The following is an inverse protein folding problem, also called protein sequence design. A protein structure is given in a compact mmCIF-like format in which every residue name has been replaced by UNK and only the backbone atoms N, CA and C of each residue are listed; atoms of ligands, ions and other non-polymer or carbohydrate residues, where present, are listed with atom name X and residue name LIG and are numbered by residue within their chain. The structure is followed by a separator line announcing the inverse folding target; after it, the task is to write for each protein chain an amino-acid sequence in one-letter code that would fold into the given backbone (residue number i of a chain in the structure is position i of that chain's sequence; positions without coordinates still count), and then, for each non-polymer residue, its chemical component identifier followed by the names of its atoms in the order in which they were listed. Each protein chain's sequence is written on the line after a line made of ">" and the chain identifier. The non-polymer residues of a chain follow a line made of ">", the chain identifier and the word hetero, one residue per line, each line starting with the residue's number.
data_IF_976554679158
#
_entry.id   IF_976554679158
#
_cell.length_a   1.000
_cell.length_b   1.000
_cell.length_c   1.000
_cell.angle_alpha   90.00
_cell.angle_beta   90.00
_cell.angle_gamma   90.00
#
_symmetry.space_group_name_H-M   'P 1'
#
loop_
_entity.id
_entity.type
_entity.pdbx_description
1 polymer ?
#
# COMPACT_ATOMS: atom_id res chain seq x y z
N UNK A 1 -15.72 -11.52 -9.53
CA UNK A 1 -16.25 -11.64 -8.51
C UNK A 1 -15.01 -11.25 -7.26
N UNK A 2 -14.45 -10.36 -7.69
CA UNK A 2 -13.05 -10.39 -7.24
C UNK A 2 -13.47 -9.45 -5.10
N UNK A 3 -13.77 -10.70 -4.78
CA UNK A 3 -13.08 -10.25 -2.71
C UNK A 3 -11.72 -9.84 -2.82
N UNK A 4 -11.32 -8.52 -2.70
CA UNK A 4 -10.61 -8.10 -2.24
C UNK A 4 -10.27 -7.37 -0.46
N UNK A 5 -9.85 -8.54 -0.06
CA UNK A 5 -9.40 -8.37 1.22
C UNK A 5 -8.65 -7.00 1.73
N UNK A 6 -8.54 -6.37 2.35
CA UNK A 6 -7.85 -5.38 2.92
C UNK A 6 -7.64 -5.61 4.23
N UNK A 7 -6.25 -6.00 4.46
CA UNK A 7 -5.79 -5.99 5.75
C UNK A 7 -3.89 -6.47 5.85
N UNK A 8 -4.25 -7.98 5.06
CA UNK A 8 -2.63 -8.30 4.45
C UNK A 8 -3.07 -8.17 2.73
N UNK A 9 -2.18 -7.46 2.11
CA UNK A 9 -2.78 -7.46 0.51
C UNK A 9 -1.50 -9.15 0.34
N UNK A 10 -2.94 -9.53 -0.04
CA UNK A 10 -2.79 -10.64 -0.97
C UNK A 10 -2.63 -10.09 -2.32
N UNK A 11 -1.59 -10.34 -2.84
CA UNK A 11 -0.82 -9.57 -3.92
C UNK A 11 -1.62 -10.63 -5.06
N UNK A 12 -2.35 -10.71 -5.93
CA UNK A 12 -3.02 -12.00 -6.57
C UNK A 12 -1.49 -11.49 -7.89
N UNK A 13 -0.56 -12.51 -8.03
CA UNK A 13 0.77 -12.77 -8.65
C UNK A 13 -0.28 -13.88 -9.85
N UNK A 14 -1.43 -14.63 -10.02
CA UNK A 14 -1.93 -14.79 -11.10
C UNK A 14 -1.90 -15.11 -12.22
N UNK A 15 -1.02 -14.16 -12.84
CA UNK A 15 0.01 -14.33 -14.20
C UNK A 15 1.50 -14.84 -14.48
N UNK A 16 1.98 -14.97 -15.63
CA UNK A 16 2.98 -15.23 -16.12
C UNK A 16 4.08 -14.97 -15.61
N UNK A 17 4.39 -13.62 -15.09
CA UNK A 17 5.37 -12.69 -14.57
C UNK A 17 5.87 -12.56 -13.20
N UNK A 18 5.04 -13.43 -12.61
CA UNK A 18 5.23 -13.81 -10.65
C UNK A 18 5.29 -12.47 -10.16
N UNK A 19 4.92 -11.14 -10.60
CA UNK A 19 5.32 -10.05 -10.09
C UNK A 19 4.13 -9.19 -9.87
N UNK A 20 3.47 -8.50 -9.43
CA UNK A 20 2.28 -6.98 -9.78
C UNK A 20 2.99 -6.21 -10.39
N UNK A 21 2.69 -6.04 -11.85
CA UNK A 21 3.02 -4.64 -12.35
C UNK A 21 2.04 -3.52 -13.04
N UNK A 22 1.96 -2.80 -12.77
CA UNK A 22 0.76 -2.08 -13.90
C UNK A 22 1.10 0.08 -13.55
N UNK A 23 0.33 0.66 -14.34
CA UNK A 23 0.25 2.07 -14.46
C UNK A 23 -0.80 2.23 -13.76
N UNK A 24 -0.61 3.06 -12.85
CA UNK A 24 -2.17 3.55 -11.64
C UNK A 24 -2.51 4.82 -12.21
N UNK A 25 -3.94 4.98 -12.23
CA UNK A 25 -4.38 6.17 -12.84
C UNK A 25 -5.27 6.27 -11.75
N UNK A 26 -5.53 7.17 -10.82
CA UNK A 26 -6.07 6.94 -9.74
C UNK A 26 -7.01 8.94 -9.75
N UNK A 27 -7.71 8.95 -9.02
CA UNK A 27 -8.76 9.75 -9.49
C UNK A 27 -9.28 10.64 -7.97
N UNK A 28 -8.23 10.26 -6.68
CA UNK A 28 -8.94 10.86 -5.38
C UNK A 28 -9.23 9.31 -4.34
N UNK A 29 -8.69 8.21 -4.48
CA UNK A 29 -8.58 7.26 -3.54
C UNK A 29 -7.67 7.39 -2.27
N UNK A 30 -8.46 6.41 -1.48
CA UNK A 30 -7.50 6.28 -0.07
C UNK A 30 -7.31 4.68 0.24
N UNK A 31 -5.84 4.69 0.44
CA UNK A 31 -5.98 3.11 0.62
C UNK A 31 -5.03 3.22 2.16
N UNK A 32 -5.77 2.89 3.24
CA UNK A 32 -5.70 2.25 4.78
C UNK A 32 -4.31 1.51 4.88
N UNK A 33 -3.68 2.29 5.78
CA UNK A 33 -2.26 1.69 6.15
C UNK A 33 -2.72 0.20 6.29
N UNK A 34 -1.85 -0.92 5.44
CA UNK A 34 -2.07 -1.86 5.01
C UNK A 34 -0.35 -2.58 4.96
N UNK A 35 -0.09 -3.83 5.30
CA UNK A 35 1.71 -4.27 4.29
C UNK A 35 0.89 -5.49 4.32
N UNK A 36 2.43 -5.87 2.98
CA UNK A 36 2.28 -7.19 2.13
C UNK A 36 3.60 -7.78 1.71
N UNK A 37 4.12 -9.18 2.20
CA UNK A 37 5.11 -9.84 1.58
C UNK A 37 6.00 -9.49 0.21
N UNK A 38 5.61 -7.89 0.00
CA UNK A 38 6.62 -7.60 -1.37
C UNK A 38 7.08 -6.46 -1.26
N UNK A 39 7.89 -6.06 -2.07
CA UNK A 39 8.92 -5.01 -2.25
C UNK A 39 8.61 -3.88 -3.08
N UNK A 40 7.29 -3.02 -3.06
CA UNK A 40 6.91 -2.08 -3.94
C UNK A 40 7.54 -0.87 -4.39
N UNK A 41 7.77 -0.53 -5.45
CA UNK A 41 8.16 0.50 -5.88
C UNK A 41 6.67 1.55 -6.45
N UNK A 42 7.12 2.66 -6.05
CA UNK A 42 6.04 3.50 -6.75
C UNK A 42 6.82 4.81 -7.69
N UNK A 43 6.63 4.60 -8.96
CA UNK A 43 7.10 5.91 -9.57
C UNK A 43 6.35 6.77 -10.42
N UNK A 44 6.10 7.91 -9.65
CA UNK A 44 5.44 9.34 -10.23
C UNK A 44 5.39 9.70 -11.37
N UNK A 45 4.68 9.36 -12.29
CA UNK A 45 4.52 10.19 -13.68
C UNK A 45 3.88 11.38 -13.89
N UNK A 46 2.58 11.48 -13.47
CA UNK A 46 1.87 12.59 -13.66
C UNK A 46 0.82 13.10 -12.10
N UNK A 47 0.49 13.88 -11.64
CA UNK A 47 -0.31 14.62 -10.37
C UNK A 47 0.92 14.46 -9.25
N UNK A 48 0.36 14.47 -7.65
CA UNK A 48 0.90 14.05 -6.40
C UNK A 48 0.49 13.03 -5.83
N UNK A 49 0.95 12.36 -5.13
CA UNK A 49 0.48 11.11 -4.11
C UNK A 49 1.02 11.20 -2.49
N UNK A 50 -0.08 11.55 -1.92
CA UNK A 50 0.40 11.78 -0.32
C UNK A 50 0.89 10.31 -0.12
N UNK A 51 1.96 9.97 0.86
CA UNK A 51 2.32 8.50 1.08
C UNK A 51 2.98 8.64 2.44
N UNK A 52 2.21 7.78 3.19
CA UNK A 52 2.94 7.48 4.71
C UNK A 52 3.19 6.19 4.72
N UNK A 53 4.72 6.08 5.14
CA UNK A 53 5.64 4.70 5.33
C UNK A 53 5.84 4.59 7.26
N UNK A 54 5.45 4.02 7.51
CA UNK A 54 5.35 3.96 8.93
C UNK A 54 4.70 5.22 9.87
N UNK A 55 5.69 5.78 10.28
CA UNK A 55 4.87 7.21 11.05
C UNK A 55 5.77 8.55 10.05
N UNK A 56 6.40 8.23 8.86
CA UNK A 56 7.05 9.10 8.10
C UNK A 56 5.42 9.34 7.15
N UNK A 57 5.18 10.68 7.03
CA UNK A 57 4.12 11.29 5.85
C UNK A 57 4.62 12.20 4.93
N UNK A 58 4.70 12.21 3.67
CA UNK A 58 5.36 12.86 2.71
C UNK A 58 4.34 12.91 1.34
N UNK A 59 4.64 13.84 0.32
CA UNK A 59 4.03 13.96 -0.97
C UNK A 59 4.88 13.67 -1.72
N UNK A 60 4.70 13.01 -2.83
CA UNK A 60 5.71 12.04 -4.10
C UNK A 60 4.87 13.08 -5.20
N UNK A 61 5.92 13.40 -6.28
CA UNK A 61 5.50 14.19 -7.33
C UNK A 61 6.20 13.60 -8.35
N UNK A 62 5.88 14.27 -9.67
CA UNK A 62 6.65 13.53 -11.06
C UNK A 62 7.92 13.37 -11.19
N UNK A 63 8.25 12.48 -11.49
CA UNK A 63 10.03 12.07 -10.95
C UNK A 63 10.24 11.55 -10.03
N UNK A 64 9.31 11.61 -9.24
CA UNK A 64 10.02 10.65 -7.32
C UNK A 64 9.68 9.34 -7.84
N UNK A 65 10.53 8.81 -7.16
CA UNK A 65 10.51 7.19 -7.53
C UNK A 65 10.86 6.93 -5.85
N UNK A 66 9.62 6.09 -5.35
CA UNK A 66 10.12 5.60 -3.87
C UNK A 66 10.13 4.17 -3.48
N UNK A 67 10.54 3.62 -2.67
CA UNK A 67 10.32 2.28 -2.33
C UNK A 67 9.71 2.01 -1.05
N UNK A 68 9.21 0.78 -0.65
CA UNK A 68 8.42 0.19 0.13
C UNK A 68 8.33 -0.95 0.38
N UNK A 69 9.48 -1.37 1.26
CA UNK A 69 10.07 -2.52 1.75
C UNK A 69 8.75 -3.85 2.00
N UNK A 70 9.36 -5.01 2.08
CA UNK A 70 8.25 -5.82 2.53
C UNK A 70 8.08 -5.97 4.17
N UNK A 71 7.27 -6.10 4.40
CA UNK A 71 6.42 -5.91 5.60
C UNK A 71 6.72 -4.68 6.33
N UNK A 72 6.41 -3.75 5.67
CA UNK A 72 6.35 -2.34 5.92
C UNK A 72 4.97 -1.67 5.73
N UNK A 73 4.73 -1.26 6.71
CA UNK A 73 3.00 -0.68 6.63
C UNK A 73 3.44 0.71 5.93
N UNK A 74 2.34 0.90 5.36
CA UNK A 74 2.30 2.02 4.40
C UNK A 74 0.28 2.31 4.38
N UNK A 75 0.81 3.19 3.42
CA UNK A 75 -0.42 3.78 3.42
C UNK A 75 -0.39 5.14 1.99
N UNK A 76 -1.58 5.06 1.27
CA UNK A 76 -1.38 6.11 0.34
C UNK A 76 -3.08 7.11 -0.07
N UNK A 77 -2.73 8.15 -0.15
CA UNK A 77 -3.93 9.38 -0.14
C UNK A 77 -3.48 9.97 -1.80
N UNK A 78 -4.56 9.76 -2.46
CA UNK A 78 -4.90 10.51 -3.76
C UNK A 78 -5.51 11.71 -3.45
N UNK A 79 -5.29 13.03 -3.59
CA UNK A 79 -6.03 13.79 -3.00
C UNK A 79 -6.39 15.03 -4.90
N UNK A 80 -5.13 14.79 -5.79
CA UNK A 80 -5.30 15.06 -6.84
C UNK A 80 -5.09 14.23 -7.65
N UNK A 81 -5.82 13.93 -8.95
CA UNK A 81 -5.52 12.97 -9.93
C UNK A 81 -4.14 13.41 -10.46
N UNK A 82 -3.72 11.16 -10.29
CA UNK A 82 -2.11 10.92 -10.64
C UNK A 82 -2.05 10.12 -11.26
N UNK A 83 -1.00 9.33 -11.63
CA UNK A 83 -0.56 8.37 -12.71
C UNK A 83 0.65 7.69 -12.29
N UNK A 84 0.99 6.86 -12.05
CA UNK A 84 2.42 6.50 -11.23
C UNK A 84 2.35 4.61 -12.04
N UNK A 85 3.54 4.25 -11.96
CA UNK A 85 4.04 3.10 -12.42
C UNK A 85 4.27 2.70 -10.88
N UNK A 86 3.68 0.89 -10.46
CA UNK A 86 3.46 0.44 -9.44
C UNK A 86 3.90 -0.85 -9.55
N UNK A 87 4.99 -1.22 -8.94
CA UNK A 87 5.64 -2.88 -9.12
C UNK A 87 5.63 -3.26 -7.90
N UNK A 88 5.18 -4.60 -7.34
CA UNK A 88 5.17 -5.18 -6.30
C UNK A 88 5.51 -6.51 -6.77
N UNK A 89 6.99 -6.52 -6.08
CA UNK A 89 7.97 -7.60 -6.29
C UNK A 89 7.85 -8.61 -5.00
N UNK A 90 7.45 -9.89 -5.16
CA UNK A 90 6.87 -10.60 -3.88
C UNK A 90 8.14 -11.36 -2.93
N UNK A 91 8.51 -11.32 -1.99
CA UNK A 91 9.68 -11.53 -1.27
C UNK A 91 9.95 -13.24 -1.86
N UNK A 92 9.04 -13.66 -1.89
CA UNK A 92 9.25 -15.30 -2.18
C UNK A 92 9.72 -15.49 -3.76
N UNK A 93 9.88 -14.82 -4.46
CA UNK A 93 10.35 -14.59 -5.52
C UNK A 93 11.31 -14.20 -5.80
N UNK A 94 11.63 -13.24 -4.84
CA UNK A 94 13.43 -12.68 -4.57
C UNK A 94 13.94 -13.15 -3.83
N UNK A 95 13.88 -14.36 -3.09
CA UNK A 95 14.23 -15.15 -2.40
C UNK A 95 14.86 -16.23 -3.12
N UNK A 96 14.50 -17.03 -4.21
CA UNK A 96 14.86 -17.52 -5.43
C UNK A 96 16.11 -17.63 -5.75
N UNK A 97 16.51 -16.18 -6.01
CA UNK A 97 17.99 -15.79 -6.66
C UNK A 97 18.89 -14.89 -5.52
N UNK A 98 18.28 -14.26 -5.02
CA UNK A 98 18.58 -13.79 -3.48
C UNK A 98 18.42 -14.43 -2.24
N UNK A 99 19.29 -15.52 -1.99
CA UNK A 99 19.50 -16.16 -0.62
C UNK A 99 19.61 -14.84 0.09
N UNK A 100 18.99 -15.72 1.39
CA UNK A 100 18.82 -14.82 2.46
C UNK A 100 18.06 -13.10 2.46
N UNK A 101 17.54 -12.78 1.66
CA UNK A 101 16.85 -11.45 1.04
C UNK A 101 16.32 -11.04 2.46
N UNK A 102 15.72 -11.89 3.56
CA UNK A 102 15.23 -11.54 4.90
C UNK A 102 16.29 -10.21 5.30
N UNK A 103 17.34 -10.98 5.32
CA UNK A 103 18.67 -9.74 6.10
C UNK A 103 18.65 -8.51 5.29
N UNK A 104 18.45 -8.02 4.61
CA UNK A 104 18.53 -6.31 3.59
C UNK A 104 17.17 -6.32 3.51
N UNK A 105 17.35 -4.62 3.68
CA UNK A 105 16.24 -3.79 3.38
C UNK A 105 16.83 -3.17 1.85
N UNK A 106 16.05 -2.75 1.34
CA UNK A 106 16.25 -1.81 -0.17
C UNK A 106 16.19 -0.70 0.40
N UNK A 107 17.31 0.06 0.78
CA UNK A 107 17.15 1.90 1.09
C UNK A 107 17.98 3.14 -0.10
N UNK A 108 17.05 3.89 -0.82
CA UNK A 108 17.50 4.89 -1.18
C UNK A 108 16.58 6.16 -0.97
N UNK A 109 17.81 7.31 -1.10
CA UNK A 109 16.84 8.87 -0.60
C UNK A 109 16.46 9.65 -2.20
N UNK A 110 15.07 9.55 -2.35
CA UNK A 110 14.79 9.72 -3.91
C UNK A 110 14.94 11.46 -4.26
N UNK A 111 15.32 11.78 -3.70
CA UNK A 111 15.45 13.78 -2.90
C UNK A 111 16.91 13.86 -3.31
N UNK A 112 17.87 12.69 -3.31
CA UNK A 112 19.49 12.78 -3.46
C UNK A 112 19.54 13.56 -4.27
N UNK A 113 20.90 14.74 -3.55
CA UNK A 113 21.60 15.80 -4.48
C UNK A 113 22.79 14.66 -5.12
N UNK A 114 23.22 13.67 -4.16
CA UNK A 114 24.73 12.99 -4.70
C UNK A 114 24.36 12.31 -6.49
N UNK A 115 25.24 12.83 -6.99
CA UNK A 115 25.12 12.28 -8.80
C UNK A 115 25.56 11.17 -9.01
N UNK A 116 26.08 10.15 -8.36
CA UNK A 116 26.47 9.24 -8.00
C UNK A 116 24.91 8.23 -8.19
N UNK A 117 24.37 8.49 -6.31
CA UNK A 117 23.38 8.14 -6.21
C UNK A 117 22.26 8.46 -7.07
N UNK A 118 22.03 9.56 -7.92
CA UNK A 118 20.88 10.30 -8.80
C UNK A 118 21.13 8.99 -9.72
N UNK A 119 22.47 9.12 -10.49
CA UNK A 119 22.74 8.61 -11.71
C UNK A 119 21.96 6.71 -11.70
N UNK A 120 22.31 6.22 -10.28
CA UNK A 120 21.66 4.68 -10.08
C UNK A 120 20.18 5.01 -10.29
N UNK A 121 19.86 5.45 -9.45
CA UNK A 121 18.08 5.99 -9.24
C UNK A 121 17.59 6.25 -10.73
N UNK A 122 17.86 7.02 -11.45
CA UNK A 122 17.95 7.32 -12.74
C UNK A 122 18.11 5.79 -13.70
N UNK A 123 19.01 5.40 -13.82
CA UNK A 123 18.96 3.82 -14.51
C UNK A 123 17.77 2.88 -13.76
N UNK A 124 17.26 3.09 -12.48
CA UNK A 124 15.99 2.14 -12.12
C UNK A 124 14.97 2.81 -12.28
N UNK A 125 14.78 4.13 -13.01
CA UNK A 125 13.39 4.48 -13.25
C UNK A 125 13.61 4.31 -14.89
N UNK A 126 15.05 4.30 -15.38
CA UNK A 126 14.36 3.81 -16.80
C UNK A 126 14.27 2.40 -17.18
N UNK A 127 14.55 1.68 -16.31
CA UNK A 127 14.10 0.05 -16.21
C UNK A 127 12.64 0.12 -16.35
N UNK A 128 11.87 0.97 -15.06
CA UNK A 128 10.65 1.05 -14.94
C UNK A 128 9.81 1.68 -15.81
N UNK A 129 10.34 2.31 -16.79
CA UNK A 129 9.78 3.17 -17.71
C UNK A 129 9.81 1.98 -19.18
N UNK A 130 10.80 1.28 -19.15
CA UNK A 130 10.94 -0.02 -20.20
C UNK A 130 10.01 -1.47 -19.79
N UNK A 131 10.12 -1.41 -18.97
CA UNK A 131 8.81 -2.12 -18.25
C UNK A 131 7.44 -1.65 -18.36
N UNK A 132 6.91 -0.06 -18.50
CA UNK A 132 5.64 0.23 -18.78
C UNK A 132 5.77 -0.10 -20.49
N UNK A 133 6.44 0.70 -21.19
CA UNK A 133 6.52 0.39 -22.53
C UNK A 133 6.17 -0.95 -23.02
N UNK A 134 7.22 -1.79 -22.77
CA UNK A 134 7.03 -3.64 -22.79
C UNK A 134 5.69 -4.19 -22.54
N UNK A 135 4.94 -3.64 -21.10
CA UNK A 135 3.48 -4.11 -20.95
C UNK A 135 2.71 -3.77 -21.36
N UNK A 136 2.69 -2.15 -21.70
CA UNK A 136 1.37 -1.62 -22.64
C UNK A 136 1.59 -2.33 -23.92
N UNK A 137 2.59 -2.59 -25.00
CA UNK A 137 2.59 -3.01 -26.36
C UNK A 137 2.40 -4.22 -26.44
N UNK A 138 2.92 -5.17 -26.10
CA UNK A 138 2.67 -6.72 -25.19
C UNK A 138 3.30 -7.53 -26.92
N UNK A 139 4.27 -7.08 -27.38
CA UNK A 139 4.54 -8.02 -28.55
C UNK A 139 5.16 -9.33 -28.63
N UNK A 140 5.03 -9.94 -29.67
CA UNK A 140 5.59 -11.28 -29.47
C UNK A 140 6.94 -11.44 -29.07
N UNK A 141 6.85 -12.34 -27.58
CA UNK A 141 8.03 -12.62 -26.74
C UNK A 141 7.92 -11.92 -25.58
N UNK A 142 7.13 -11.07 -25.29
CA UNK A 142 7.27 -10.05 -24.53
C UNK A 142 7.64 -10.34 -22.81
N UNK A 143 6.90 -11.58 -22.59
CA UNK A 143 7.48 -12.00 -21.31
C UNK A 143 9.23 -12.23 -21.23
N UNK A 144 9.74 -12.39 -21.78
CA UNK A 144 11.17 -12.93 -22.37
C UNK A 144 11.95 -11.36 -21.53
N UNK A 145 11.38 -10.49 -22.36
CA UNK A 145 12.18 -8.83 -22.28
C UNK A 145 11.52 -8.80 -20.77
N UNK A 146 10.12 -8.75 -20.66
CA UNK A 146 9.76 -8.28 -19.22
C UNK A 146 10.48 -9.40 -18.24
N UNK A 147 10.61 -10.24 -18.47
CA UNK A 147 11.23 -10.73 -17.31
C UNK A 147 12.67 -10.30 -17.22
N UNK A 148 13.56 -10.38 -18.65
CA UNK A 148 15.14 -9.90 -18.31
C UNK A 148 14.89 -8.41 -17.37
N UNK A 149 13.84 -7.52 -17.66
CA UNK A 149 14.13 -5.79 -16.83
C UNK A 149 13.89 -6.49 -15.81
N UNK A 150 12.96 -7.19 -15.28
CA UNK A 150 12.64 -7.76 -13.35
C UNK A 150 13.92 -8.01 -13.02
N UNK A 151 14.75 -8.67 -13.81
CA UNK A 151 16.16 -9.53 -13.51
C UNK A 151 16.89 -8.21 -13.26
N UNK A 152 17.57 -7.24 -14.03
CA UNK A 152 17.75 -6.37 -14.29
C UNK A 152 17.72 -5.34 -12.79
N UNK A 153 16.46 -4.73 -12.93
CA UNK A 153 15.70 -4.23 -11.28
C UNK A 153 15.98 -5.12 -10.00
N UNK A 154 16.01 -6.12 -10.01
CA UNK A 154 16.72 -7.13 -8.79
C UNK A 154 18.28 -7.18 -8.82
N UNK A 155 18.68 -7.20 -9.81
CA UNK A 155 20.62 -6.77 -9.51
C UNK A 155 20.40 -5.52 -9.17
N UNK A 156 19.96 -4.51 -10.31
CA UNK A 156 20.08 -2.77 -9.43
C UNK A 156 19.59 -2.74 -8.08
N UNK A 157 18.75 -3.47 -7.33
CA UNK A 157 18.32 -3.04 -6.00
C UNK A 157 18.79 -3.83 -5.60
N UNK A 158 19.42 -5.13 -5.78
CA UNK A 158 20.54 -6.01 -4.76
C UNK A 158 21.95 -5.25 -4.54
N UNK A 159 22.32 -4.56 -5.72
CA UNK A 159 24.15 -3.92 -6.07
C UNK A 159 23.88 -2.70 -5.63
N UNK A 160 23.00 -1.89 -5.32
CA UNK A 160 23.09 -0.52 -5.43
C UNK A 160 22.39 -0.12 -4.44
N UNK A 161 21.32 -0.86 -4.01
CA UNK A 161 20.53 -0.39 -2.67
C UNK A 161 20.40 -0.70 -1.81
N UNK A 162 21.11 -2.64 -1.64
CA UNK A 162 21.04 -3.06 -0.74
C UNK A 162 21.99 -2.68 0.91
N UNK A 163 21.00 -2.98 2.14
CA UNK A 163 21.96 -3.05 3.11
C UNK A 163 21.84 -4.19 4.72
N UNK A 164 22.66 -4.94 5.05
CA UNK A 164 22.04 -5.81 5.76
C UNK A 164 21.53 -4.73 6.92
N UNK A 165 20.47 -6.41 7.59
CA UNK A 165 19.58 -6.13 8.82
C UNK A 165 20.34 -6.72 9.72
N UNK A 166 20.60 -6.29 11.02
CA UNK A 166 20.65 -7.39 12.21
C UNK A 166 19.83 -8.37 12.30
N UNK A 167 20.08 -9.66 12.53
CA UNK A 167 19.16 -10.52 12.95
C UNK A 167 18.16 -10.66 14.11
N UNK A 168 18.34 -9.95 15.12
CA UNK A 168 17.08 -9.10 16.80
C UNK A 168 16.67 -8.73 16.14
N UNK A 169 16.50 -7.73 15.08
CA UNK A 169 15.31 -6.82 14.65
C UNK A 169 14.24 -7.28 13.92
N UNK A 170 14.77 -8.16 13.07
CA UNK A 170 13.99 -9.29 12.11
C UNK A 170 13.06 -10.14 12.86
N UNK A 171 13.48 -10.69 13.94
CA UNK A 171 12.96 -11.76 14.87
C UNK A 171 11.39 -11.15 15.49
N UNK A 172 11.99 -9.48 16.15
CA UNK A 172 11.01 -8.67 16.56
C UNK A 172 10.10 -8.67 16.11
N UNK A 173 10.82 -7.80 14.24
CA UNK A 173 9.83 -7.41 13.72
C UNK A 173 8.72 -8.58 12.94
N UNK A 174 8.56 -9.74 12.78
CA UNK A 174 7.94 -10.57 12.70
C UNK A 174 6.86 -10.90 13.74
N UNK A 175 7.30 -11.18 15.01
CA UNK A 175 6.01 -11.46 15.90
C UNK A 175 5.27 -10.29 15.91
N UNK A 176 5.58 -8.66 15.84
CA UNK A 176 4.74 -7.87 15.65
C UNK A 176 4.24 -7.97 14.61
N UNK A 177 4.64 -8.46 13.45
CA UNK A 177 3.32 -8.68 11.80
C UNK A 177 2.42 -9.61 12.12
N UNK A 178 3.43 -10.79 12.84
CA UNK A 178 2.60 -12.20 13.17
C UNK A 178 0.77 -11.59 13.86
N UNK A 179 0.96 -10.81 14.85
CA UNK A 179 0.26 -10.60 15.79
C UNK A 179 -0.83 -9.24 15.25
N UNK A 180 -0.10 -8.34 14.00
CA UNK A 180 -0.92 -7.65 13.82
C UNK A 180 -1.89 -8.19 12.28
N UNK A 181 -1.39 -9.21 11.89
CA UNK A 181 -1.91 -9.88 11.04
C UNK A 181 -3.27 -10.67 11.58
N UNK A 182 -2.66 -11.12 12.87
CA UNK A 182 -4.49 -11.74 13.52
C UNK A 182 -5.52 -10.29 13.25
N UNK A 183 -5.10 -9.50 14.25
CA UNK A 183 -5.81 -8.49 14.12
C UNK A 183 -6.17 -7.67 12.82
N UNK A 184 -5.81 -7.19 11.59
CA UNK A 184 -5.96 -6.67 10.46
C UNK A 184 -7.21 -8.13 9.92
N UNK A 185 -6.74 -9.35 9.63
CA UNK A 185 -7.51 -10.11 9.50
C UNK A 185 -9.16 -9.93 9.86
N UNK A 186 -9.19 -10.49 11.60
CA UNK A 186 -10.32 -10.18 12.27
C UNK A 186 -10.66 -8.88 11.79
N UNK A 187 -10.40 -7.37 11.89
CA UNK A 187 -11.09 -6.39 11.51
C UNK A 187 -11.60 -6.73 9.86
N UNK A 188 -11.07 -7.48 8.65
CA UNK A 188 -11.64 -7.56 7.75
C UNK A 188 -12.90 -8.39 7.66
N UNK A 189 -12.77 -9.27 8.64
CA UNK A 189 -13.86 -10.19 8.58
C UNK A 189 -15.42 -9.65 9.15
N UNK A 190 -15.23 -8.30 10.33
CA UNK A 190 -16.10 -7.81 11.46
C UNK A 190 -15.93 -6.52 11.39
N UNK A 191 -15.47 -5.79 10.40
CA UNK A 191 -15.54 -4.15 10.41
C UNK A 191 -17.58 -3.89 10.55
N UNK A 192 -18.32 -4.22 9.91
CA UNK A 192 -19.54 -4.19 10.11
C UNK A 192 -19.85 -3.53 11.16
N UNK A 193 -19.65 -4.40 12.16
CA UNK A 193 -20.16 -4.59 13.88
C UNK A 193 -18.77 -3.94 14.07
N UNK A 194 -19.67 -3.05 15.33
CA UNK A 194 -18.59 -2.96 16.56
C UNK A 194 -17.72 -4.00 16.97
N UNK A 195 -16.34 -3.60 16.80
CA UNK A 195 -15.37 -4.62 17.96
C UNK A 195 -14.99 -3.55 18.70
N UNK A 196 -14.79 -4.36 20.02
CA UNK A 196 -14.29 -3.79 21.57
C UNK A 196 -13.08 -3.55 21.30
N UNK A 197 -12.37 -2.57 22.08
CA UNK A 197 -10.95 -2.94 22.76
C UNK A 197 -10.10 -4.27 22.93
N UNK A 198 -11.41 -4.53 24.24
CA UNK A 198 -11.13 -5.70 25.02
C UNK A 198 -10.73 -7.19 23.57
N UNK A 199 -11.67 -7.06 23.05
CA UNK A 199 -12.08 -8.12 21.76
C UNK A 199 -11.20 -8.16 20.88
N UNK A 200 -10.85 -7.12 20.37
CA UNK A 200 -9.70 -7.11 19.36
C UNK A 200 -8.09 -7.29 19.93
N UNK A 201 -8.21 -7.03 21.48
CA UNK A 201 -6.92 -7.16 22.18
C UNK A 201 -6.65 -8.65 22.76
N UNK A 202 -7.62 -9.72 23.07
CA UNK A 202 -7.60 -10.37 22.68
C UNK A 202 -7.12 -11.83 21.66
N UNK A 203 -7.64 -11.25 20.45
CA UNK A 203 -6.80 -11.62 18.58
C UNK A 203 -5.67 -11.03 19.08
N UNK A 204 -5.00 -10.70 19.47
CA UNK A 204 -3.94 -10.23 19.55
C UNK A 204 -2.87 -10.86 20.66
N UNK A 205 -3.62 -11.64 21.41
CA UNK A 205 -2.62 -11.77 22.74
C UNK A 205 -2.11 -10.80 23.69
N UNK A 206 -2.60 -9.77 23.74
CA UNK A 206 -2.58 -8.54 24.46
C UNK A 206 -3.54 -8.42 25.38
N UNK A 207 -2.79 -7.70 26.42
CA UNK A 207 -3.66 -6.73 27.54
C UNK A 207 -3.88 -5.29 27.21
N UNK A 208 -5.50 -4.86 26.44
CA UNK A 208 -5.92 -3.95 25.81
C UNK A 208 -5.11 -3.07 26.03
N UNK A 209 -4.80 -2.32 26.92
CA UNK A 209 -3.31 -0.93 27.08
C UNK A 209 -2.33 -0.99 26.64
N UNK A 210 -1.90 -2.31 26.18
CA UNK A 210 -0.32 -2.92 25.55
C UNK A 210 -0.85 -2.47 23.95
N UNK A 211 -1.99 -3.66 23.82
CA UNK A 211 -2.59 -3.56 22.71
C UNK A 211 -2.71 -1.78 21.72
N UNK A 212 -3.09 -1.03 22.89
CA UNK A 212 -3.62 -0.22 22.28
C UNK A 212 -2.18 0.89 21.64
N UNK A 213 -1.36 1.09 22.78
CA UNK A 213 0.21 1.70 22.69
C UNK A 213 0.40 0.67 21.58
N UNK A 214 0.89 -0.10 20.96
CA UNK A 214 1.31 -1.35 20.24
C UNK A 214 0.52 -1.08 18.55
N UNK A 215 -0.82 -0.99 18.63
CA UNK A 215 -1.39 -1.16 17.40
C UNK A 215 -0.79 0.48 16.93
N UNK A 216 -0.91 1.92 18.05
CA UNK A 216 -0.82 3.00 17.42
C UNK A 216 0.72 3.59 17.14
N UNK A 217 1.69 2.49 17.95
CA UNK A 217 3.00 2.58 17.21
C UNK A 217 3.22 2.64 16.11
N UNK A 218 2.50 1.00 15.52
CA UNK A 218 2.78 0.27 14.51
C UNK A 218 2.45 0.62 13.16
N UNK A 219 0.82 1.41 13.57
CA UNK A 219 0.11 1.32 12.54
C UNK A 219 0.04 3.16 12.16
N UNK A 220 0.79 3.78 13.12
CA UNK A 220 0.57 5.30 13.28
C UNK A 220 -0.94 5.77 13.49
N UNK A 221 -1.61 5.14 13.70
CA UNK A 221 -3.15 5.51 14.00
C UNK A 221 -3.58 4.79 15.32
N UNK A 222 -4.98 5.14 16.16
CA UNK A 222 -5.73 4.12 16.90
C UNK A 222 -6.35 3.03 16.21
N UNK A 223 -6.49 1.64 17.19
CA UNK A 223 -7.24 0.92 16.52
C UNK A 223 -9.12 1.17 15.75
N UNK A 224 -9.72 2.53 16.96
CA UNK A 224 -10.99 2.51 16.56
C UNK A 224 -10.95 3.75 15.28
N UNK A 225 -9.88 4.73 15.00
CA UNK A 225 -9.36 5.40 13.80
C UNK A 225 -9.04 4.38 12.88
N UNK A 226 -8.27 3.64 12.58
CA UNK A 226 -7.98 2.40 11.68
C UNK A 226 -9.53 2.06 11.15
N UNK A 227 -10.14 1.57 12.15
CA UNK A 227 -11.16 0.58 11.88
C UNK A 227 -12.46 1.80 11.42
N UNK A 228 -12.42 2.91 10.87
CA UNK A 228 -13.36 3.95 10.63
C UNK A 228 -12.78 4.30 9.44
N UNK A 229 -11.41 4.10 9.12
CA UNK A 229 -11.24 4.37 8.01
C UNK A 229 -10.73 3.30 6.88
N UNK A 230 -11.07 2.14 7.40
CA UNK A 230 -10.91 0.82 6.75
C UNK A 230 -12.77 0.65 6.24
N UNK A 231 -13.60 1.57 6.65
CA UNK A 231 -15.33 1.58 6.52
C UNK A 231 -15.15 2.32 4.87
N UNK A 232 -14.41 3.19 5.52
CA UNK A 232 -14.80 4.72 4.89
C UNK A 232 -14.11 4.20 3.27
N UNK A 233 -13.26 3.75 3.11
CA UNK A 233 -12.58 2.56 1.88
C UNK A 233 -14.04 2.06 1.25
N UNK A 234 -14.52 1.46 1.93
CA UNK A 234 -15.68 0.28 1.32
C UNK A 234 -16.46 1.56 0.81
N UNK A 235 -16.96 2.46 1.58
CA UNK A 235 -17.98 3.63 1.43
C UNK A 235 -17.49 4.21 0.56
N UNK A 236 -16.50 4.90 0.29
CA UNK A 236 -16.18 5.92 -1.18
C UNK A 236 -16.28 4.92 -2.01
N UNK A 237 -15.85 3.16 -2.61
CA UNK A 237 -15.95 2.24 -3.44
C UNK A 237 -17.46 2.13 -3.70
N UNK A 238 -18.28 2.21 -3.02
CA UNK A 238 -20.01 2.08 -3.22
C UNK A 238 -20.35 3.57 -3.42
N UNK A 239 -19.86 4.58 -3.35
CA UNK A 239 -20.60 6.42 -3.81
C UNK A 239 -19.82 6.06 -5.16
N UNK A 240 -19.10 5.50 -5.64
CA UNK A 240 -18.18 5.68 -7.38
C UNK A 240 -19.00 4.59 -7.85
N UNK A 241 -19.04 3.06 -6.64
CA UNK A 241 -19.67 2.31 -8.14
C UNK A 241 -21.33 1.97 -8.49
N UNK A 242 -22.02 2.87 -7.31
CA UNK A 242 -23.29 2.57 -7.15
C UNK A 242 -24.58 3.71 -7.26
N UNK A 243 -25.70 3.33 -7.18
CA UNK A 243 -26.33 4.84 -7.17
C UNK A 243 -27.22 4.68 -6.07
N UNK A 244 -27.26 3.85 -5.07
CA UNK A 244 -27.37 3.71 -3.39
C UNK A 244 -26.93 5.43 -2.66
N UNK A 245 -28.57 5.42 -2.01
CA UNK A 245 -28.43 6.42 -1.20
C UNK A 245 -27.17 6.50 -0.15
N UNK A 246 -26.63 7.37 0.39
CA UNK A 246 -25.34 7.46 1.22
C UNK A 246 -25.93 6.96 2.49
N UNK A 247 -26.97 7.30 3.11
CA UNK A 247 -27.05 6.28 4.22
C UNK A 247 -27.28 4.99 4.12
N UNK A 248 -27.73 4.82 2.93
CA UNK A 248 -27.99 3.30 2.82
C UNK A 248 -26.40 2.57 2.67
N UNK A 249 -25.52 2.92 2.03
CA UNK A 249 -23.72 2.72 1.70
C UNK A 249 -23.04 2.36 3.21
N UNK A 250 -23.79 3.68 4.43
CA UNK A 250 -22.99 3.98 5.58
C UNK A 250 -23.90 2.53 5.93
N UNK A 251 -24.82 2.22 6.39
CA UNK A 251 -26.02 1.08 6.91
C UNK A 251 -25.08 0.20 7.03
N UNK A 252 -24.44 -0.41 5.42
CA UNK A 252 -23.66 -1.55 4.82
C UNK A 252 -22.50 -1.49 5.61
N UNK A 253 -21.84 -0.96 5.31
CA UNK A 253 -20.72 -0.58 5.88
C UNK A 253 -20.57 -0.22 7.74
N UNK A 254 -21.91 -0.35 8.46
CA UNK A 254 -21.57 -0.17 9.46
C UNK A 254 -21.22 1.15 10.44
N UNK A 255 -21.40 2.06 9.18
CA UNK A 255 -20.52 3.43 9.53
C UNK A 255 -22.33 4.08 10.37
N UNK A 256 -22.34 3.92 11.65
CA UNK A 256 -23.68 4.91 12.76
C UNK A 256 -23.56 6.40 12.75
N UNK A 257 -22.61 6.96 13.00
CA UNK A 257 -22.28 7.92 13.21
C UNK A 257 -22.10 9.09 12.19
N UNK A 258 -23.46 9.31 11.86
CA UNK A 258 -23.25 10.42 10.50
C UNK A 258 -22.92 11.91 10.25
N UNK A 259 -22.45 12.52 11.70
CA UNK A 259 -21.28 13.47 12.29
C UNK A 259 -20.08 13.17 11.95
N UNK A 260 -19.50 12.13 12.63
CA UNK A 260 -18.12 11.75 12.39
C UNK A 260 -18.07 11.27 10.65
N UNK A 261 -18.52 9.97 10.73
CA UNK A 261 -18.28 9.93 8.79
C UNK A 261 -18.14 11.62 7.77
N UNK A 262 -19.21 12.41 8.08
CA UNK A 262 -18.67 13.62 7.13
C UNK A 262 -18.17 14.24 7.65
N UNK A 263 -17.06 14.50 8.85
CA UNK A 263 -15.62 15.28 9.21
C UNK A 263 -14.55 14.51 8.38
N UNK A 264 -14.54 12.70 8.94
CA UNK A 264 -13.46 12.17 8.31
C UNK A 264 -13.30 11.93 6.63
N UNK A 265 -14.93 12.00 6.13
CA UNK A 265 -14.65 11.92 4.59
C UNK A 265 -14.31 12.98 4.11
N UNK A 266 -14.54 14.48 4.77
CA UNK A 266 -14.09 15.99 4.20
C UNK A 266 -12.29 15.69 4.37
N UNK A 267 -12.33 15.31 5.67
CA UNK A 267 -10.74 15.66 6.03
C UNK A 267 -9.80 14.14 4.89
N UNK A 268 -10.50 13.30 4.96
CA UNK A 268 -9.81 12.57 3.64
C UNK A 268 -10.22 12.55 2.19
N UNK A 269 -10.89 13.06 2.04
CA UNK A 269 -11.51 13.64 0.05
C UNK A 269 -11.22 15.00 0.15
N UNK A 270 -11.20 15.91 0.94
CA UNK A 270 -11.11 17.64 0.67
C UNK A 270 -12.59 17.44 0.08
N UNK A 271 -13.69 16.98 -0.08
CA UNK A 271 -15.23 17.12 -0.46
C UNK A 271 -16.59 16.31 0.07
N UNK A 272 -17.41 16.72 -0.27
CA UNK A 272 -18.78 15.86 -0.11
C UNK A 272 -18.91 14.68 -0.15
N UNK A 273 -19.54 13.58 0.17
CA UNK A 273 -19.73 12.39 -0.55
C UNK A 273 -20.50 12.44 -2.03
N UNK A 274 -21.43 13.46 -2.18
CA UNK A 274 -22.21 14.14 -3.00
C UNK A 274 -21.35 14.49 -4.35
N UNK A 275 -20.32 15.22 -3.96
CA UNK A 275 -19.54 15.68 -5.02
C UNK A 275 -18.37 14.96 -5.72
N UNK A 276 -18.44 14.07 -4.67
CA UNK A 276 -17.36 12.59 -5.28
C UNK A 276 -17.99 11.82 -6.21
N UNK A 277 -19.40 12.01 -5.85
CA UNK A 277 -20.64 11.07 -7.06
C UNK A 277 -20.68 11.69 -8.54
N UNK A 278 -20.56 13.23 -8.11
CA UNK A 278 -20.76 14.20 -9.14
C UNK A 278 -19.62 13.94 -10.03
N UNK A 279 -18.28 14.00 -9.31
CA UNK A 279 -17.52 14.28 -10.32
C UNK A 279 -17.31 12.71 -11.08
N UNK A 280 -17.24 11.64 -10.49
CA UNK A 280 -17.51 10.73 -11.44
C UNK A 280 -18.63 10.52 -12.64
N UNK A 281 -19.63 11.39 -12.37
CA UNK A 281 -20.25 11.06 -13.76
C UNK A 281 -20.01 12.24 -15.02
N UNK A 282 -19.01 12.81 -14.57
CA UNK A 282 -18.91 14.00 -15.63
C UNK A 282 -17.66 13.08 -16.45
#
# INVERSE_FOLDING_TARGET
>A
MYKKEISYEIIDYSGITNVKFYTSTDNGSYIPSHWHRAVEILYMQEGELDVTVESSSFTIYPGDCILVNANVIHSTKCVVPNKAIVLQIPLDFIEKYIPDVQQFMFIWDYQTKDPVKKTKLDMLKTTLEQLQIIDDIRPDGFILRFNSLIFELLFQLYHNFSVKVFQSDLSRQKKDLDRLNLVLNYISENYKRPISLDEIAGVAYLQTGYFCRFFKKKMGVTFLEYQNEYRLSFIYKDLINTKDPVHVILERHGFTNYKLFRRMFQDHFGCTPTKVRENVRK
#
